data_IF_992470308450
#
_entry.id   IF_992470308450
#
_cell.length_a   1.000
_cell.length_b   1.000
_cell.length_c   1.000
_cell.angle_alpha   90.00
_cell.angle_beta   90.00
_cell.angle_gamma   90.00
#
_symmetry.space_group_name_H-M   'P 1'
#
loop_
_entity.id
_entity.type
_entity.pdbx_description
1 polymer ?
#
# COMPACT_ATOMS: atom_id res chain seq x y z
N UNK A 1 -11.99 28.17 8.92
CA UNK A 1 -11.47 26.99 8.31
C UNK A 1 -10.69 26.34 9.80
N UNK A 2 -10.77 25.11 9.59
CA UNK A 2 -9.94 24.29 10.11
C UNK A 2 -9.01 23.88 10.09
N UNK A 3 -7.59 24.14 10.51
CA UNK A 3 -6.37 23.91 9.92
C UNK A 3 -5.83 22.35 10.29
N UNK A 4 -6.37 21.59 11.34
CA UNK A 4 -6.11 20.11 11.54
C UNK A 4 -7.45 19.63 11.96
N UNK A 5 -7.81 18.49 11.41
CA UNK A 5 -8.53 17.89 12.14
C UNK A 5 -8.88 17.27 13.18
N UNK A 6 -8.20 17.87 14.09
CA UNK A 6 -8.10 17.78 15.65
C UNK A 6 -9.26 18.10 16.98
N UNK A 7 -9.49 17.58 17.72
CA UNK A 7 -10.97 18.14 18.90
C UNK A 7 -9.57 19.25 19.81
N UNK A 8 -10.05 20.12 20.02
CA UNK A 8 -8.97 21.34 20.93
C UNK A 8 -10.02 21.80 22.02
N UNK A 9 -9.39 21.43 23.29
CA UNK A 9 -10.88 22.10 24.23
C UNK A 9 -10.32 23.68 24.25
N UNK A 10 -10.94 24.91 24.57
CA UNK A 10 -11.07 26.06 24.87
C UNK A 10 -9.90 26.66 25.59
N UNK A 11 -8.85 27.08 25.18
CA UNK A 11 -7.51 27.50 25.73
C UNK A 11 -6.34 26.34 25.12
N UNK A 12 -6.53 24.88 24.88
CA UNK A 12 -5.66 24.69 24.42
C UNK A 12 -4.57 24.94 23.31
N UNK A 13 -3.33 24.61 23.48
CA UNK A 13 -2.42 24.33 22.55
C UNK A 13 -2.58 23.57 21.52
N UNK A 14 -2.24 23.78 20.10
CA UNK A 14 -2.93 22.31 19.39
C UNK A 14 -1.42 21.39 19.47
N UNK A 15 -0.23 21.78 19.92
CA UNK A 15 0.46 20.41 20.55
C UNK A 15 0.32 19.48 21.70
N UNK A 16 -0.78 19.96 22.10
CA UNK A 16 -0.99 19.35 23.70
C UNK A 16 -2.68 18.79 23.13
N UNK A 17 -3.51 19.50 22.55
CA UNK A 17 -4.13 18.58 21.58
C UNK A 17 -4.07 17.75 20.28
N UNK A 18 -2.93 17.37 19.77
CA UNK A 18 -2.51 16.69 19.31
C UNK A 18 -1.39 15.54 19.87
N UNK A 19 -1.42 15.50 21.01
CA UNK A 19 -0.79 14.67 22.19
C UNK A 19 -1.56 14.03 23.07
N UNK A 20 -3.03 14.63 23.28
CA UNK A 20 -4.12 13.80 24.09
C UNK A 20 -4.93 13.04 22.59
N UNK A 21 -4.66 13.41 21.71
CA UNK A 21 -5.45 12.49 20.72
C UNK A 21 -4.22 11.47 19.75
N UNK A 22 -3.20 11.54 19.78
CA UNK A 22 -2.07 10.82 19.32
C UNK A 22 -2.23 8.78 19.33
N UNK A 23 -2.06 8.39 18.38
CA UNK A 23 -2.07 6.89 18.03
C UNK A 23 -1.17 6.60 19.12
N UNK A 24 -1.74 5.35 20.02
CA UNK A 24 -0.85 4.86 20.93
C UNK A 24 0.64 4.22 20.57
N UNK A 25 0.60 3.73 19.55
CA UNK A 25 1.57 3.45 18.39
C UNK A 25 2.68 4.40 18.11
N UNK A 26 2.01 5.54 17.86
CA UNK A 26 3.14 6.49 17.74
C UNK A 26 3.88 7.30 18.84
N UNK A 27 3.30 7.10 19.95
CA UNK A 27 3.38 8.00 21.06
C UNK A 27 5.14 7.56 21.26
N UNK A 28 5.36 6.25 21.48
CA UNK A 28 6.74 6.06 22.12
C UNK A 28 7.72 6.26 20.83
N UNK A 29 7.39 6.36 19.65
CA UNK A 29 8.36 7.07 18.46
C UNK A 29 9.15 8.28 18.51
N UNK A 30 7.62 9.10 18.94
CA UNK A 30 7.69 10.51 18.65
C UNK A 30 8.29 11.07 19.50
N UNK A 31 8.34 10.77 21.10
CA UNK A 31 9.09 11.09 22.44
C UNK A 31 10.59 10.48 22.05
N UNK A 32 10.66 9.80 21.54
CA UNK A 32 11.87 9.19 21.28
C UNK A 32 12.49 10.09 20.06
N UNK A 33 11.89 10.60 18.93
CA UNK A 33 12.73 11.42 18.10
C UNK A 33 12.80 12.96 18.77
N UNK A 34 11.59 13.02 19.52
CA UNK A 34 11.86 15.16 19.89
C UNK A 34 12.83 14.91 20.84
N UNK A 35 13.37 14.03 22.01
CA UNK A 35 14.44 13.82 22.88
C UNK A 35 15.79 13.84 21.99
N UNK A 36 15.86 13.16 20.69
CA UNK A 36 16.75 12.63 20.22
C UNK A 36 17.50 14.19 19.81
N UNK A 37 16.53 14.61 19.21
CA UNK A 37 16.85 16.48 18.19
C UNK A 37 16.92 17.21 18.98
N UNK A 38 16.26 17.37 20.64
CA UNK A 38 16.75 18.28 21.54
C UNK A 38 18.12 17.87 22.15
N UNK A 39 18.49 16.35 21.86
CA UNK A 39 19.67 16.58 22.93
C UNK A 39 21.35 16.36 22.26
N UNK A 40 20.70 16.14 20.67
CA UNK A 40 21.79 16.21 19.61
C UNK A 40 22.08 17.71 19.47
N UNK A 41 21.42 18.10 19.46
CA UNK A 41 21.92 20.09 19.34
C UNK A 41 21.13 20.26 17.35
N UNK A 42 19.76 19.21 17.09
CA UNK A 42 19.82 19.72 15.78
C UNK A 42 18.46 20.69 15.60
N UNK A 43 19.09 21.43 15.22
CA UNK A 43 17.94 22.39 14.81
C UNK A 43 16.80 22.60 13.83
N UNK A 44 16.52 21.27 13.87
CA UNK A 44 15.39 20.48 12.95
C UNK A 44 14.72 19.05 12.74
N UNK A 45 13.40 18.82 12.99
CA UNK A 45 13.47 17.79 12.77
C UNK A 45 11.87 17.20 12.04
N UNK A 46 11.39 16.10 11.69
CA UNK A 46 10.44 15.97 11.01
C UNK A 46 9.81 14.62 11.23
N UNK A 47 8.47 14.40 11.40
CA UNK A 47 8.34 13.22 11.80
C UNK A 47 6.12 12.97 11.32
N UNK A 48 6.03 11.94 11.09
CA UNK A 48 4.14 11.83 10.74
C UNK A 48 4.00 10.79 11.84
N UNK A 49 3.09 11.40 12.16
CA UNK A 49 1.66 10.66 13.27
C UNK A 49 0.32 10.27 12.81
N UNK A 50 0.02 9.37 13.28
CA UNK A 50 -1.68 9.20 13.64
C UNK A 50 -2.19 9.98 14.64
N UNK A 51 -3.33 10.93 14.46
CA UNK A 51 -4.28 11.73 15.47
C UNK A 51 -5.84 11.10 15.25
N UNK A 52 -6.11 11.02 16.52
CA UNK A 52 -7.89 11.04 16.17
C UNK A 52 -8.27 12.32 15.88
N UNK A 53 -9.23 11.89 14.49
CA UNK A 53 -10.13 13.27 14.41
C UNK A 53 -11.16 13.85 15.35
N UNK A 54 -11.48 14.75 14.75
CA UNK A 54 -12.82 15.05 15.31
C UNK A 54 -14.39 14.27 14.77
N UNK A 55 -14.32 13.73 13.55
CA UNK A 55 -14.91 13.19 13.15
C UNK A 55 -14.67 11.35 13.70
N UNK A 56 -14.02 11.36 14.28
CA UNK A 56 -13.52 9.72 15.26
C UNK A 56 -12.66 8.82 14.12
N UNK A 57 -11.88 9.35 13.08
CA UNK A 57 -11.04 8.48 12.46
C UNK A 57 -10.00 8.83 12.84
N UNK A 58 -8.97 7.91 12.20
CA UNK A 58 -7.31 8.57 12.05
C UNK A 58 -6.88 9.01 11.01
N UNK A 59 -6.08 10.24 11.52
CA UNK A 59 -5.83 10.98 9.99
C UNK A 59 -4.01 11.03 10.76
N UNK A 60 -3.24 11.13 9.36
CA UNK A 60 -2.35 11.19 9.38
C UNK A 60 -1.57 12.87 9.36
N UNK A 61 -0.75 12.90 10.27
CA UNK A 61 -0.27 14.31 10.33
C UNK A 61 1.41 14.39 9.79
N UNK A 62 1.47 14.98 9.08
CA UNK A 62 3.32 15.29 8.93
C UNK A 62 3.57 16.44 9.61
N UNK A 63 4.35 16.30 10.51
CA UNK A 63 4.96 17.22 11.51
C UNK A 63 6.51 17.86 10.75
N UNK A 64 6.88 19.36 10.81
CA UNK A 64 7.67 19.63 10.24
C UNK A 64 8.35 21.21 11.73
N UNK A 65 9.60 20.07 12.49
CA UNK A 65 9.49 21.47 14.20
C UNK A 65 10.60 21.79 13.83
N UNK A 66 11.07 23.20 13.54
CA UNK A 66 12.52 24.05 14.05
C UNK A 66 12.73 24.21 15.47
N UNK A 67 13.79 23.67 15.70
CA UNK A 67 14.52 23.47 17.23
C UNK A 67 15.62 24.82 17.67
N UNK A 68 15.14 26.04 18.21
CA UNK A 68 16.24 26.70 18.47
C UNK A 68 16.85 26.64 19.88
N UNK A 69 17.70 26.82 20.67
CA UNK A 69 18.43 26.65 21.56
C UNK A 69 18.68 28.21 22.09
N UNK A 70 17.57 28.49 23.05
CA UNK A 70 17.88 30.19 24.16
C UNK A 70 18.06 29.81 25.13
N UNK A 71 19.17 28.96 25.82
CA UNK A 71 19.08 28.95 26.81
C UNK A 71 19.91 27.53 27.22
N UNK A 72 21.06 27.30 28.12
CA UNK A 72 22.01 26.00 28.13
C UNK A 72 20.89 24.71 28.75
N UNK A 73 19.63 24.87 28.66
CA UNK A 73 18.63 23.79 28.80
C UNK A 73 17.08 24.80 28.47
N UNK A 74 17.12 25.50 27.54
CA UNK A 74 16.03 25.94 27.01
C UNK A 74 15.90 26.01 25.51
N UNK A 75 14.69 25.20 25.15
CA UNK A 75 14.73 25.43 23.38
C UNK A 75 13.36 26.05 23.60
N UNK A 76 13.28 26.46 22.33
CA UNK A 76 12.14 27.07 21.83
C UNK A 76 11.78 26.33 20.40
N UNK A 77 10.36 25.65 20.28
CA UNK A 77 10.08 24.77 18.90
C UNK A 77 8.95 25.35 18.54
N UNK A 78 9.38 25.32 16.82
CA UNK A 78 7.88 25.79 16.27
C UNK A 78 7.98 24.61 14.68
N UNK A 79 6.82 23.84 14.86
CA UNK A 79 5.93 23.21 14.53
C UNK A 79 4.99 23.67 13.57
N UNK A 80 5.32 23.17 12.31
CA UNK A 80 4.06 23.21 11.20
C UNK A 80 3.33 21.60 11.02
N UNK A 81 1.77 21.45 11.36
CA UNK A 81 1.24 20.00 10.88
C UNK A 81 0.55 20.51 9.55
N UNK A 82 0.90 19.26 8.66
CA UNK A 82 0.05 19.63 7.53
C UNK A 82 -1.13 18.34 7.93
N UNK A 83 -2.24 17.61 7.40
CA UNK A 83 -2.75 16.92 7.13
C UNK A 83 -2.45 16.14 5.77
N UNK A 84 -1.68 14.66 5.81
CA UNK A 84 -1.31 14.37 4.77
C UNK A 84 -1.82 12.82 4.46
N UNK A 85 -3.41 12.83 4.97
CA UNK A 85 -4.55 11.93 5.06
C UNK A 85 -4.21 10.71 3.93
N UNK A 86 -5.43 11.81 2.85
CA UNK A 86 -5.40 12.25 1.51
C UNK A 86 -4.23 11.63 0.66
N UNK A 87 -2.97 12.13 0.71
CA UNK A 87 -2.00 11.80 -0.14
C UNK A 87 -1.65 9.99 0.51
N UNK A 88 -1.57 9.63 1.66
CA UNK A 88 -1.31 8.10 2.24
C UNK A 88 -2.16 7.08 1.36
N UNK A 89 -3.30 7.84 1.59
CA UNK A 89 -4.26 6.87 1.22
C UNK A 89 -4.71 6.79 -0.79
N UNK A 90 -4.27 7.70 -1.11
CA UNK A 90 -3.66 7.35 -2.50
C UNK A 90 -2.89 6.50 -3.08
N UNK A 91 -2.02 7.20 -2.28
CA UNK A 91 -0.47 6.46 -2.46
C UNK A 91 -0.83 5.08 -1.96
N UNK A 92 -1.63 4.67 -0.89
CA UNK A 92 -2.01 3.09 -1.00
C UNK A 92 -2.82 2.44 -1.99
N UNK A 93 -3.90 3.05 -2.29
CA UNK A 93 -4.50 2.81 -3.35
C UNK A 93 -3.73 2.29 -4.76
N UNK A 94 -2.80 3.65 -5.07
CA UNK A 94 -2.05 3.31 -5.86
C UNK A 94 -0.83 1.91 -5.92
N UNK A 95 -0.78 1.92 -5.10
CA UNK A 95 0.47 0.52 -4.73
C UNK A 95 -0.64 -0.81 -4.78
N UNK A 96 -1.69 -0.93 -4.39
CA UNK A 96 -3.04 -2.20 -4.60
C UNK A 96 -2.95 -1.72 -6.11
N UNK A 97 -3.39 -0.84 -6.60
CA UNK A 97 -3.77 -1.22 -8.51
C UNK A 97 -2.14 -1.26 -8.95
N UNK A 98 -1.13 -0.89 -8.60
CA UNK A 98 0.01 -1.94 -9.52
C UNK A 98 0.31 -2.91 -9.02
N UNK A 99 -0.24 -3.36 -7.84
CA UNK A 99 0.37 -5.63 -7.76
C UNK A 99 -0.69 -5.69 -8.46
N UNK A 100 -2.04 -5.69 -8.97
CA UNK A 100 -2.85 -5.80 -9.34
C UNK A 100 -3.33 -6.19 -10.71
N UNK A 101 -2.20 -4.62 -11.33
CA UNK A 101 -1.43 -4.47 -12.86
C UNK A 101 -0.58 -5.33 -12.89
N UNK A 102 0.55 -5.70 -12.43
CA UNK A 102 1.22 -7.08 -12.19
C UNK A 102 1.01 -8.32 -12.05
N UNK A 103 -0.11 -8.62 -11.48
CA UNK A 103 -0.75 -10.14 -11.14
C UNK A 103 -1.28 -10.01 -12.57
N UNK A 104 -2.18 -9.15 -13.17
CA UNK A 104 -2.57 -9.63 -14.36
C UNK A 104 -2.20 -9.68 -15.71
N UNK A 105 -0.63 -9.05 -15.44
CA UNK A 105 0.28 -8.96 -16.45
C UNK A 105 0.81 -10.83 -16.65
N UNK A 106 0.94 -11.30 -15.45
CA UNK A 106 1.55 -12.04 -15.35
C UNK A 106 0.58 -13.65 -15.68
N UNK A 107 -0.66 -13.03 -14.88
CA UNK A 107 -1.74 -14.02 -15.40
C UNK A 107 -1.93 -14.49 -17.02
N UNK A 108 -1.78 -13.51 -17.76
CA UNK A 108 -1.88 -13.14 -19.50
C UNK A 108 -1.12 -14.06 -19.80
N UNK A 109 0.32 -13.73 -19.14
CA UNK A 109 1.54 -14.69 -19.60
C UNK A 109 1.38 -16.24 -19.77
N UNK A 110 1.39 -16.37 -18.31
CA UNK A 110 0.91 -17.57 -18.00
C UNK A 110 -0.34 -18.48 -19.06
N UNK A 111 -1.56 -17.52 -18.81
CA UNK A 111 -2.56 -18.01 -19.77
C UNK A 111 -2.07 -18.25 -20.79
N UNK A 112 -1.40 -17.47 -21.84
CA UNK A 112 -1.13 -17.49 -22.97
C UNK A 112 -0.17 -19.12 -22.74
N UNK A 113 1.10 -19.15 -22.54
CA UNK A 113 1.75 -19.99 -22.43
C UNK A 113 1.31 -21.32 -22.26
N UNK A 114 0.27 -21.44 -21.29
CA UNK A 114 -0.76 -22.59 -21.46
C UNK A 114 -1.30 -22.95 -22.50
N UNK A 115 -2.06 -21.61 -23.20
CA UNK A 115 -2.77 -21.99 -24.31
C UNK A 115 -1.74 -22.40 -25.83
N UNK A 116 -0.72 -22.20 -25.71
CA UNK A 116 0.41 -22.63 -26.37
C UNK A 116 0.77 -24.16 -26.83
N UNK A 117 0.70 -24.64 -25.22
CA UNK A 117 0.56 -25.90 -25.13
C UNK A 117 0.09 -26.40 -25.46
N UNK A 118 -1.62 -26.51 -25.25
CA UNK A 118 -2.81 -27.10 -25.74
C UNK A 118 -3.06 -26.90 -26.81
N UNK A 119 -2.64 -25.84 -27.85
CA UNK A 119 -2.64 -25.57 -29.17
C UNK A 119 -1.37 -26.91 -29.68
N UNK A 120 -0.56 -26.90 -28.81
CA UNK A 120 0.19 -28.29 -30.03
C UNK A 120 0.12 -29.46 -29.44
N UNK A 121 -0.67 -29.55 -28.36
CA UNK A 121 -1.30 -31.31 -27.85
C UNK A 121 -2.43 -31.16 -28.76
N UNK A 122 -3.57 -30.29 -28.69
CA UNK A 122 -4.73 -30.37 -30.15
C UNK A 122 -4.21 -30.63 -31.07
N UNK A 123 -3.14 -29.90 -31.87
CA UNK A 123 -2.51 -30.68 -33.27
C UNK A 123 -2.13 -31.67 -33.08
N UNK A 124 -1.16 -32.07 -32.32
CA UNK A 124 -0.88 -33.65 -32.64
C UNK A 124 -2.02 -34.20 -32.54
N UNK A 125 -3.10 -34.52 -31.64
CA UNK A 125 -3.84 -35.44 -31.66
C UNK A 125 -4.64 -35.21 -32.40
N UNK A 126 -5.16 -34.55 -33.11
CA UNK A 126 -5.62 -34.15 -35.25
C UNK A 126 -5.03 -34.90 -35.70
N UNK A 127 -3.46 -35.07 -35.66
CA UNK A 127 -2.79 -35.80 -37.08
C UNK A 127 -2.74 -37.23 -36.55
N UNK A 128 -2.97 -37.30 -35.14
CA UNK A 128 -3.04 -38.94 -34.46
C UNK A 128 -4.49 -39.57 -35.36
N UNK A 129 -5.83 -38.58 -34.93
CA UNK A 129 -6.88 -38.98 -35.72
C UNK A 129 -6.97 -39.24 -37.43
N UNK A 130 -6.29 -38.47 -37.84
CA UNK A 130 -6.46 -38.67 -39.43
C UNK A 130 -5.52 -39.81 -39.69
N UNK A 131 -4.39 -40.44 -39.34
CA UNK A 131 -3.40 -41.42 -39.40
C UNK A 131 -4.58 -42.90 -39.06
N UNK A 132 -5.00 -42.78 -37.79
CA UNK A 132 -6.03 -43.83 -37.06
C UNK A 132 -7.30 -43.97 -37.88
N UNK A 133 -7.81 -43.03 -38.28
CA UNK A 133 -9.69 -43.13 -39.16
C UNK A 133 -10.27 -43.89 -37.35
N UNK A 134 -11.61 -43.00 -37.69
CA UNK A 134 -12.86 -43.46 -36.79
C UNK A 134 -13.18 -44.67 -35.99
N UNK A 135 -12.63 -45.13 -37.00
CA UNK A 135 -12.93 -46.95 -36.45
C UNK A 135 -11.85 -47.37 -35.12
N UNK A 136 -10.67 -46.70 -35.06
CA UNK A 136 -9.57 -47.07 -33.93
C UNK A 136 -10.13 -47.07 -32.67
N UNK A 137 -9.63 -48.39 -32.08
CA UNK A 137 -10.12 -47.66 -30.27
C UNK A 137 -9.71 -46.39 -29.70
N UNK A 138 -8.65 -45.79 -30.21
CA UNK A 138 -8.43 -44.30 -29.25
C UNK A 138 -8.52 -43.23 -30.26
N UNK A 139 -9.47 -43.50 -30.88
CA UNK A 139 -9.83 -42.13 -31.50
C UNK A 139 -10.68 -41.17 -30.58
N UNK A 140 -11.43 -42.34 -29.89
CA UNK A 140 -12.10 -41.74 -28.81
C UNK A 140 -11.73 -41.09 -27.68
N UNK A 141 -10.34 -41.00 -27.68
CA UNK A 141 -9.61 -40.70 -26.27
C UNK A 141 -9.04 -39.24 -26.98
N UNK A 142 -8.34 -39.57 -28.54
CA UNK A 142 -7.62 -38.49 -29.16
C UNK A 142 -9.09 -37.47 -29.16
N UNK A 143 -9.84 -37.62 -29.34
CA UNK A 143 -11.11 -36.81 -29.85
C UNK A 143 -11.53 -35.81 -28.24
N UNK A 144 -11.76 -36.69 -27.05
CA UNK A 144 -11.48 -36.01 -25.39
C UNK A 144 -10.37 -35.25 -25.50
N UNK A 145 -9.79 -35.13 -26.06
CA UNK A 145 -8.00 -34.37 -25.53
C UNK A 145 -8.22 -33.04 -26.36
N UNK A 146 -8.52 -33.29 -27.82
CA UNK A 146 -9.12 -32.15 -28.90
C UNK A 146 -9.73 -31.04 -27.76
N UNK A 147 -11.39 -32.07 -27.57
CA UNK A 147 -12.49 -30.98 -27.06
C UNK A 147 -11.89 -30.75 -25.74
N UNK A 148 -11.07 -31.55 -24.98
CA UNK A 148 -10.80 -30.61 -24.01
C UNK A 148 -9.64 -29.44 -23.71
N UNK A 149 -8.89 -29.37 -24.68
CA UNK A 149 -7.92 -28.14 -25.16
C UNK A 149 -8.72 -26.90 -25.45
N UNK A 150 -9.23 -27.33 -26.27
CA UNK A 150 -10.67 -25.85 -26.65
C UNK A 150 -11.40 -25.63 -25.34
N UNK A 151 -11.47 -26.14 -24.73
CA UNK A 151 -12.39 -25.34 -23.62
C UNK A 151 -11.55 -23.93 -22.63
N UNK A 152 -9.88 -24.48 -22.25
CA UNK A 152 -8.92 -23.47 -22.00
C UNK A 152 -9.17 -22.29 -22.83
#
# INVERSE_FOLDING_TARGET
MEVLPIKRAPGQSHSDAVKDQLHPDDSPRMDRTTKEALRSGHSFYAQDYRCMGNDGQWHHLHEEVRVEVVGAKCWRLVGVCTNISDRVHMEEEMRKNQNLESLGVLAGGIAHDFNNILCAVSGYANLIMLDLGPGHPSYVDLSEIVTASERG
#
